data_IF_719786617018
#
_entry.id   IF_719786617018
#
_cell.length_a   1.000
_cell.length_b   1.000
_cell.length_c   1.000
_cell.angle_alpha   90.00
_cell.angle_beta   90.00
_cell.angle_gamma   90.00
#
_symmetry.space_group_name_H-M   'P 1'
#
loop_
_entity.id
_entity.type
_entity.pdbx_description
1 polymer ?
#
# COMPACT_ATOMS: atom_id res chain seq x y z
N UNK A 1 21.05 -6.06 7.05
CA UNK A 1 20.83 -7.28 7.49
C UNK A 1 21.16 -8.16 5.94
N UNK A 2 21.41 -9.51 6.37
CA UNK A 2 21.07 -10.49 4.70
C UNK A 2 19.80 -10.39 4.18
N UNK A 3 19.49 -10.48 3.04
CA UNK A 3 18.25 -10.34 2.17
C UNK A 3 18.27 -11.85 1.37
N UNK A 4 16.79 -11.96 0.86
CA UNK A 4 16.44 -12.78 0.08
C UNK A 4 16.16 -12.58 -1.25
N UNK A 5 16.04 -13.16 -1.96
CA UNK A 5 15.27 -12.13 -3.59
C UNK A 5 14.43 -13.14 -4.27
N UNK A 6 13.09 -13.21 -4.50
CA UNK A 6 12.52 -14.25 -5.07
C UNK A 6 12.21 -13.05 -6.50
N UNK A 7 11.94 -13.79 -7.61
CA UNK A 7 11.38 -13.42 -8.70
C UNK A 7 9.89 -14.42 -9.48
N UNK A 8 9.18 -13.39 -9.64
CA UNK A 8 7.97 -13.64 -9.75
C UNK A 8 7.54 -12.95 -11.74
N UNK A 9 6.96 -13.95 -12.36
CA UNK A 9 6.81 -14.17 -13.40
C UNK A 9 5.39 -13.63 -13.80
N UNK A 10 5.75 -12.28 -14.56
CA UNK A 10 3.96 -11.24 -14.77
C UNK A 10 4.31 -10.76 -16.39
N UNK A 11 3.70 -10.50 -16.93
CA UNK A 11 3.35 -10.04 -18.28
C UNK A 11 2.74 -8.93 -17.86
N UNK A 12 3.05 -7.80 -19.10
CA UNK A 12 2.53 -6.69 -18.61
C UNK A 12 2.14 -5.63 -17.35
N UNK A 13 3.02 -5.72 -16.50
CA UNK A 13 3.24 -4.76 -15.22
C UNK A 13 4.11 -3.79 -14.73
N UNK A 14 3.55 -2.48 -15.46
CA UNK A 14 4.01 -1.67 -14.93
C UNK A 14 4.03 -1.25 -13.56
N UNK A 15 5.41 -1.58 -13.01
CA UNK A 15 5.40 -1.12 -11.40
C UNK A 15 5.53 0.37 -11.13
N UNK A 16 6.00 0.85 -11.87
CA UNK A 16 5.85 2.37 -11.54
C UNK A 16 4.75 3.20 -11.63
N UNK A 17 3.84 2.63 -12.51
CA UNK A 17 2.39 3.52 -12.82
C UNK A 17 1.65 3.08 -11.05
N UNK A 18 2.14 1.34 -11.31
CA UNK A 18 1.00 0.88 -10.16
C UNK A 18 1.63 1.51 -8.77
N UNK A 19 2.64 1.40 -8.25
CA UNK A 19 3.40 1.85 -7.09
C UNK A 19 3.10 3.64 -6.84
N UNK A 20 3.01 4.19 -7.85
CA UNK A 20 3.06 5.79 -7.79
C UNK A 20 1.77 6.32 -8.14
N UNK A 21 0.73 5.30 -8.60
CA UNK A 21 -0.46 5.56 -8.96
C UNK A 21 -1.66 6.63 -8.07
N UNK A 22 -0.97 6.30 -6.86
CA UNK A 22 -1.72 6.84 -5.71
C UNK A 22 -2.95 6.46 -4.77
N UNK A 23 -2.64 5.15 -5.27
CA UNK A 23 -3.47 4.13 -4.30
C UNK A 23 -2.55 3.46 -3.19
N UNK A 24 -1.39 4.30 -2.91
CA UNK A 24 -0.17 3.16 -1.65
C UNK A 24 0.34 4.30 -1.73
N UNK A 25 0.91 4.59 -0.12
CA UNK A 25 1.52 6.25 -0.23
C UNK A 25 3.08 5.54 0.24
N UNK A 26 3.22 3.86 0.54
CA UNK A 26 4.39 3.44 1.54
C UNK A 26 5.47 3.26 0.58
N UNK A 27 5.30 3.70 -0.84
CA UNK A 27 6.21 3.02 -2.08
C UNK A 27 7.74 4.40 -2.16
N UNK A 28 8.66 3.88 -2.33
CA UNK A 28 9.86 5.23 -1.99
C UNK A 28 10.68 4.69 -3.78
N UNK A 29 11.04 5.31 -4.62
CA UNK A 29 11.16 5.29 -5.44
C UNK A 29 13.14 5.48 -5.02
N UNK A 30 13.85 4.18 -5.57
CA UNK A 30 15.17 4.14 -5.11
C UNK A 30 15.94 3.69 -6.54
N UNK A 31 16.79 4.91 -7.45
CA UNK A 31 17.11 4.40 -8.60
C UNK A 31 16.67 3.81 -9.72
N UNK A 32 16.28 2.58 -9.79
CA UNK A 32 15.88 1.83 -10.58
C UNK A 32 14.70 1.16 -9.85
N UNK A 33 14.85 1.30 -8.70
CA UNK A 33 14.15 0.34 -7.65
C UNK A 33 13.00 0.76 -6.88
N UNK A 34 12.14 0.00 -6.24
CA UNK A 34 10.90 0.73 -5.43
C UNK A 34 11.17 0.11 -3.75
N UNK A 35 10.95 0.62 -3.27
CA UNK A 35 11.25 0.21 -1.67
C UNK A 35 9.95 0.54 -0.52
N UNK A 36 9.93 -0.02 -0.07
CA UNK A 36 8.46 -0.05 0.72
C UNK A 36 7.78 -0.84 2.07
N UNK A 37 6.87 -0.93 2.16
CA UNK A 37 6.44 -1.42 3.61
C UNK A 37 4.69 -2.42 2.95
N UNK A 38 4.82 -3.26 3.03
CA UNK A 38 3.56 -3.93 3.09
C UNK A 38 3.31 -4.95 4.51
N UNK A 39 2.35 -4.19 5.21
CA UNK A 39 1.71 -4.20 6.54
C UNK A 39 2.80 -4.49 7.66
N UNK A 40 3.32 -5.32 7.69
CA UNK A 40 4.64 -5.99 8.61
C UNK A 40 5.75 -6.15 8.31
N UNK A 41 6.11 -6.09 6.49
CA UNK A 41 7.21 -6.72 6.31
C UNK A 41 7.63 -5.44 4.75
N UNK A 42 9.11 -5.12 5.42
CA UNK A 42 9.92 -4.24 4.37
C UNK A 42 10.01 -5.29 2.81
N UNK A 43 10.16 -4.56 1.83
CA UNK A 43 10.38 -5.20 0.26
C UNK A 43 11.18 -4.25 -0.67
N UNK A 44 11.56 -4.46 -1.33
CA UNK A 44 12.05 -3.89 -2.57
C UNK A 44 12.24 -4.55 -3.79
N UNK A 45 11.57 -3.85 -4.72
CA UNK A 45 11.12 -4.45 -5.82
C UNK A 45 12.21 -3.72 -7.13
N UNK A 46 12.37 -4.43 -8.12
CA UNK A 46 12.90 -4.17 -9.25
C UNK A 46 12.33 -4.85 -10.91
N UNK A 47 11.72 -4.16 -11.92
CA UNK A 47 11.11 -4.66 -12.76
C UNK A 47 12.56 -5.28 -13.18
N UNK A 48 12.14 -6.36 -14.10
CA UNK A 48 13.25 -7.32 -14.18
C UNK A 48 12.39 -7.62 -16.32
N UNK A 49 13.42 -8.35 -17.29
CA UNK A 49 13.10 -8.48 -18.02
C UNK A 49 11.79 -9.46 -18.29
N UNK A 50 11.59 -10.59 -17.52
CA UNK A 50 10.62 -11.26 -17.50
C UNK A 50 9.31 -10.96 -16.02
N UNK A 51 9.16 -9.99 -15.56
CA UNK A 51 8.43 -9.91 -14.32
C UNK A 51 9.20 -8.66 -13.43
N UNK A 52 8.90 -9.18 -11.84
CA UNK A 52 8.98 -8.25 -10.82
C UNK A 52 10.22 -9.64 -10.16
N UNK A 53 11.48 -8.76 -9.62
CA UNK A 53 12.58 -9.16 -8.72
C UNK A 53 11.96 -8.87 -7.31
N UNK A 54 11.76 -9.32 -6.35
CA UNK A 54 11.61 -8.54 -5.02
C UNK A 54 12.98 -9.23 -4.06
N UNK A 55 13.10 -8.35 -3.10
CA UNK A 55 14.62 -8.71 -2.08
C UNK A 55 13.05 -8.15 -0.56
N UNK A 56 13.43 -8.91 0.30
CA UNK A 56 13.28 -8.94 1.84
C UNK A 56 14.16 -9.47 2.78
N UNK A 57 13.99 -8.88 4.15
CA UNK A 57 15.09 -9.54 4.78
C UNK A 57 14.69 -11.50 5.57
N UNK A 58 16.02 -11.94 5.32
CA UNK A 58 15.94 -13.09 5.98
C UNK A 58 15.27 -13.31 7.12
N UNK A 59 14.74 -14.00 7.49
CA UNK A 59 14.20 -15.16 7.18
C UNK A 59 13.21 -14.85 6.33
N UNK A 60 12.72 -14.64 5.00
CA UNK A 60 11.64 -14.70 4.20
C UNK A 60 11.84 -16.04 3.32
N UNK A 61 10.64 -17.04 3.44
CA UNK A 61 10.54 -18.14 2.99
C UNK A 61 9.28 -18.21 2.27
N UNK A 62 8.26 -17.68 2.46
CA UNK A 62 7.03 -17.61 2.01
C UNK A 62 7.08 -16.44 1.80
N UNK A 63 6.25 -15.86 0.04
CA UNK A 63 6.15 -15.18 -0.68
C UNK A 63 4.91 -14.77 -1.22
N UNK A 64 3.72 -15.52 -0.91
CA UNK A 64 2.29 -15.66 -1.19
C UNK A 64 2.17 -14.25 -0.75
N UNK A 65 2.19 -13.65 0.20
CA UNK A 65 1.81 -12.46 0.56
C UNK A 65 2.26 -11.81 -0.89
N UNK A 66 3.25 -11.57 -1.21
CA UNK A 66 3.43 -10.25 -1.78
C UNK A 66 2.95 -11.00 -3.53
N UNK A 67 2.68 -11.93 -3.78
CA UNK A 67 2.34 -12.10 -4.56
C UNK A 67 0.56 -11.47 -4.89
N UNK A 68 -0.08 -11.90 -3.69
CA UNK A 68 -1.01 -11.49 -3.25
C UNK A 68 -1.28 -10.02 -3.46
N UNK A 69 -0.09 -9.01 -2.47
CA UNK A 69 -0.44 -7.80 -2.70
C UNK A 69 -0.44 -7.14 -4.39
N UNK A 70 0.36 -7.58 -4.87
CA UNK A 70 0.74 -7.19 -6.33
C UNK A 70 -0.29 -7.71 -6.96
N UNK A 71 -1.15 -8.70 -6.85
CA UNK A 71 -2.03 -9.54 -7.76
C UNK A 71 -1.63 -10.16 -8.86
N UNK A 72 -0.11 -10.44 -8.75
CA UNK A 72 0.49 -11.14 -10.06
C UNK A 72 -0.55 -11.94 -10.94
N UNK A 73 -1.32 -13.23 -10.27
CA UNK A 73 -2.27 -13.87 -11.20
C UNK A 73 -3.35 -13.22 -11.97
N UNK A 74 -3.37 -11.95 -11.92
CA UNK A 74 -4.76 -11.21 -12.29
C UNK A 74 -4.32 -11.02 -13.70
N UNK A 75 -5.19 -11.70 -14.51
CA UNK A 75 -5.39 -11.84 -16.04
C UNK A 75 -5.95 -10.25 -16.63
N UNK A 76 -4.75 -9.44 -16.57
CA UNK A 76 -5.27 -7.63 -16.92
C UNK A 76 -5.72 -7.71 -18.54
N UNK A 77 -5.24 -8.45 -19.39
CA UNK A 77 -5.88 -8.62 -20.73
C UNK A 77 -7.12 -9.31 -20.94
N UNK A 78 -8.15 -9.81 -19.98
CA UNK A 78 -9.43 -10.22 -19.55
C UNK A 78 -9.64 -8.90 -19.27
N UNK A 79 -9.50 -8.32 -18.08
CA UNK A 79 -9.80 -6.93 -17.37
C UNK A 79 -10.44 -6.32 -18.39
N UNK A 80 -8.96 -5.91 -19.53
CA UNK A 80 -9.21 -4.88 -20.31
C UNK A 80 -10.24 -5.43 -21.35
N UNK A 81 -10.43 -6.95 -21.69
CA UNK A 81 -11.58 -6.64 -23.16
C UNK A 81 -13.26 -6.54 -22.49
N UNK A 82 -13.47 -6.39 -20.84
CA UNK A 82 -14.61 -6.06 -20.66
C UNK A 82 -14.96 -4.33 -20.90
N UNK A 83 -13.93 -3.70 -20.86
CA UNK A 83 -14.20 -2.26 -20.76
C UNK A 83 -14.64 -1.61 -21.57
N UNK A 84 -15.11 -0.25 -22.07
CA UNK A 84 -15.79 0.12 -23.03
C UNK A 84 -15.31 0.44 -24.25
N UNK A 85 -15.50 0.06 -25.14
CA UNK A 85 -14.15 0.43 -26.55
C UNK A 85 -14.67 2.04 -26.95
N UNK A 86 -14.98 2.96 -25.80
CA UNK A 86 -14.93 4.48 -26.19
C UNK A 86 -13.43 4.68 -26.69
N UNK A 87 -13.21 6.23 -27.34
CA UNK A 87 -11.91 6.55 -27.46
C UNK A 87 -11.37 7.16 -25.79
N UNK A 88 -12.03 7.74 -25.12
CA UNK A 88 -11.54 8.21 -24.02
C UNK A 88 -10.97 7.15 -22.88
N UNK A 89 -11.86 5.69 -23.09
CA UNK A 89 -11.31 4.02 -22.25
C UNK A 89 -9.64 4.01 -23.18
N UNK A 90 -10.19 3.71 -24.93
CA UNK A 90 -8.60 3.40 -25.54
C UNK A 90 -7.74 3.97 -25.00
N UNK A 91 -7.41 5.37 -25.04
CA UNK A 91 -6.34 6.14 -24.85
C UNK A 91 -6.27 5.93 -23.55
N UNK A 92 -7.29 5.67 -22.33
CA UNK A 92 -6.24 5.36 -21.26
C UNK A 92 -5.38 4.28 -20.89
N UNK A 93 -6.41 3.19 -21.36
CA UNK A 93 -5.71 2.16 -21.65
C UNK A 93 -4.31 1.52 -22.58
N UNK A 94 -4.08 2.85 -23.63
CA UNK A 94 -2.76 2.79 -24.28
C UNK A 94 -1.77 3.81 -23.29
N UNK A 95 -2.02 4.97 -22.61
CA UNK A 95 -1.04 5.29 -21.57
C UNK A 95 -1.19 4.78 -20.56
N UNK A 96 -1.51 3.54 -19.71
CA UNK A 96 -1.02 3.02 -18.80
C UNK A 96 -1.38 1.42 -18.77
N UNK A 97 -1.20 0.87 -20.01
CA UNK A 97 -1.26 -0.81 -20.27
C UNK A 97 -1.02 -1.80 -19.23
N UNK A 98 0.14 -1.49 -18.23
CA UNK A 98 0.55 -2.38 -17.28
C UNK A 98 0.25 -2.19 -16.22
N UNK A 99 -0.90 -0.91 -15.75
CA UNK A 99 -1.21 -0.54 -14.10
C UNK A 99 -2.22 -1.62 -13.87
N UNK A 100 -2.02 -2.03 -12.38
CA UNK A 100 -2.40 -2.75 -11.26
C UNK A 100 -3.03 -2.20 -10.36
N UNK A 101 -3.86 -2.80 -10.07
CA UNK A 101 -4.91 -2.46 -8.48
C UNK A 101 -3.39 -3.43 -7.21
N UNK A 102 -3.74 -2.83 -6.57
CA UNK A 102 -2.90 -3.39 -5.36
C UNK A 102 -3.98 -3.98 -4.20
N UNK A 103 -3.54 -5.36 -3.91
CA UNK A 103 -4.53 -5.74 -2.85
C UNK A 103 -3.72 -5.54 -1.57
N UNK A 104 -4.40 -4.30 -0.80
CA UNK A 104 -4.37 -3.34 0.00
C UNK A 104 -4.51 -4.22 1.53
N UNK A 105 -3.68 -3.71 2.70
CA UNK A 105 -4.47 -4.24 3.93
C UNK A 105 -5.94 -2.87 4.21
N UNK A 106 -6.82 -3.28 4.20
CA UNK A 106 -8.24 -2.74 4.25
C UNK A 106 -8.49 -1.53 5.41
N UNK A 107 -7.44 -1.52 7.05
CA UNK A 107 -7.09 -0.56 7.68
C UNK A 107 -6.43 0.72 7.04
N UNK A 108 -5.18 0.14 6.62
CA UNK A 108 -3.85 0.93 6.02
C UNK A 108 -4.92 2.17 4.50
N UNK A 109 -5.80 1.14 4.10
CA UNK A 109 -6.16 1.81 3.20
C UNK A 109 -7.33 3.24 3.26
N UNK A 110 -8.17 2.73 4.01
CA UNK A 110 -9.06 3.60 4.83
C UNK A 110 -8.50 4.33 5.26
N UNK A 111 -7.34 4.51 6.47
CA UNK A 111 -6.92 5.68 7.13
C UNK A 111 -6.06 6.24 6.21
N UNK A 112 -5.83 5.84 4.59
CA UNK A 112 -4.65 6.69 3.94
C UNK A 112 -5.83 7.44 3.05
N UNK A 113 -7.13 6.68 2.81
CA UNK A 113 -8.65 7.47 2.51
C UNK A 113 -8.90 8.50 3.24
N UNK A 114 -8.68 8.43 4.15
CA UNK A 114 -9.52 9.14 5.04
C UNK A 114 -8.17 10.75 5.15
N UNK A 115 -6.80 10.09 5.08
CA UNK A 115 -6.30 11.88 5.10
C UNK A 115 -5.85 11.96 3.87
N UNK A 116 -6.09 11.61 2.21
CA UNK A 116 -6.37 12.11 1.58
C UNK A 116 -7.04 13.27 1.14
N UNK A 117 -8.42 13.60 1.78
CA UNK A 117 -9.28 14.53 1.57
C UNK A 117 -8.58 15.97 1.07
N UNK A 118 -8.43 16.59 0.57
CA UNK A 118 -7.92 17.90 0.37
C UNK A 118 -5.94 18.14 0.27
N UNK A 119 -5.60 16.94 -0.21
CA UNK A 119 -4.38 16.60 -0.39
C UNK A 119 -3.44 16.26 -1.08
N UNK A 120 -2.41 16.68 -1.58
CA UNK A 120 -1.14 16.13 -2.83
C UNK A 120 -0.90 14.76 -2.02
N UNK A 121 -0.58 13.87 -2.99
CA UNK A 121 0.29 12.58 -2.92
C UNK A 121 1.18 12.53 -2.14
N UNK A 122 2.69 13.81 -1.98
CA UNK A 122 3.36 13.78 -1.17
C UNK A 122 3.16 14.21 -0.01
N UNK A 123 1.80 15.03 0.17
CA UNK A 123 1.34 14.88 1.84
C UNK A 123 0.90 14.12 2.37
N UNK A 124 0.33 13.24 1.53
CA UNK A 124 -0.22 11.99 2.49
C UNK A 124 0.94 11.24 2.68
N UNK A 125 1.90 10.67 2.04
CA UNK A 125 2.98 9.71 2.10
C UNK A 125 3.68 10.56 3.57
N UNK A 126 4.03 11.89 3.73
CA UNK A 126 4.30 12.26 4.91
C UNK A 126 3.58 11.88 6.11
N UNK A 127 1.98 12.41 5.64
CA UNK A 127 1.59 11.55 7.24
C UNK A 127 1.09 10.21 7.49
N UNK A 128 1.63 9.53 6.06
CA UNK A 128 1.34 7.74 6.68
C UNK A 128 2.58 7.53 7.00
N UNK A 129 4.02 8.12 6.81
CA UNK A 129 5.47 8.01 7.38
C UNK A 129 5.04 8.11 8.89
N UNK A 130 4.87 9.49 9.45
CA UNK A 130 4.66 10.46 10.52
C UNK A 130 3.80 9.19 11.17
N UNK A 131 3.09 8.99 11.25
CA UNK A 131 2.07 7.96 11.96
C UNK A 131 2.70 6.36 11.83
N UNK A 132 3.41 6.05 11.18
CA UNK A 132 4.39 4.43 11.38
C UNK A 132 5.30 4.70 11.91
N UNK A 133 6.19 6.00 11.66
CA UNK A 133 7.52 5.96 12.39
C UNK A 133 6.87 6.36 13.92
N UNK A 134 6.00 7.05 14.21
CA UNK A 134 5.56 7.48 15.93
C UNK A 134 5.23 6.21 16.75
N UNK A 135 3.96 5.84 15.75
CA UNK A 135 2.77 4.62 16.02
C UNK A 135 2.91 3.35 16.10
N UNK A 136 3.61 3.00 14.87
CA UNK A 136 3.88 1.60 14.18
C UNK A 136 4.98 0.67 15.00
N UNK A 137 5.08 -0.36 14.54
CA UNK A 137 5.86 -1.16 15.08
C UNK A 137 7.79 -1.22 14.25
N UNK A 138 8.66 -1.32 14.74
CA UNK A 138 9.52 -1.28 14.02
C UNK A 138 9.64 -2.64 13.28
N UNK A 139 10.09 -2.91 12.09
CA UNK A 139 10.28 -4.49 11.72
C UNK A 139 11.64 -4.27 10.89
N UNK A 140 12.06 -5.28 9.98
CA UNK A 140 13.27 -6.11 10.04
C UNK A 140 13.39 -5.41 8.60
N UNK A 141 14.53 -4.36 8.00
CA UNK A 141 15.18 -3.44 6.88
C UNK A 141 15.69 -4.12 6.37
N UNK A 142 15.78 -4.25 5.22
CA UNK A 142 17.13 -4.36 4.40
C UNK A 142 17.91 -3.15 3.31
N UNK A 143 17.48 -2.35 3.71
CA UNK A 143 17.11 -0.63 3.37
C UNK A 143 18.36 -0.13 4.43
N UNK A 144 19.18 1.00 3.83
CA UNK A 144 19.76 1.52 4.83
C UNK A 144 18.67 2.56 6.04
N UNK A 145 17.58 3.07 6.08
CA UNK A 145 17.00 3.60 7.29
C UNK A 145 15.40 2.38 7.91
N UNK A 146 15.62 2.82 8.84
CA UNK A 146 14.27 2.20 9.83
C UNK A 146 13.10 2.15 9.26
N UNK A 147 12.44 0.92 9.22
CA UNK A 147 11.22 0.52 8.89
C UNK A 147 10.13 0.22 9.95
N UNK A 148 8.94 0.72 9.73
CA UNK A 148 7.94 0.55 10.51
C UNK A 148 7.25 -0.25 10.15
N UNK A 149 6.01 -0.93 10.63
CA UNK A 149 4.62 -1.31 10.26
C UNK A 149 3.46 -0.11 10.25
N UNK A 150 2.63 0.10 9.53
CA UNK A 150 1.10 0.94 9.50
C UNK A 150 1.06 0.65 11.07
N UNK A 151 0.14 1.68 11.95
CA UNK A 151 -0.04 1.44 13.48
C UNK A 151 -1.84 0.90 12.76
N UNK A 152 -1.84 -0.19 14.25
CA UNK A 152 -2.77 -1.33 14.17
C UNK A 152 -3.86 -0.04 14.35
N UNK A 153 -5.28 -0.50 14.29
CA UNK A 153 -6.59 -0.04 14.65
C UNK A 153 -6.71 0.75 16.03
N UNK A 154 -6.38 -0.62 16.88
CA UNK A 154 -6.13 -0.38 18.16
C UNK A 154 -4.99 0.85 18.92
N UNK A 155 -4.16 1.09 18.34
CA UNK A 155 -3.03 1.96 18.54
C UNK A 155 -3.27 3.20 17.79
N UNK A 156 -4.07 3.22 17.48
CA UNK A 156 -4.99 4.38 16.76
C UNK A 156 -5.92 5.57 17.38
N UNK A 157 -6.81 4.05 17.86
CA UNK A 157 -7.99 4.45 19.25
C UNK A 157 -7.73 4.76 20.30
N UNK A 158 -6.67 3.97 20.91
CA UNK A 158 -5.46 4.60 21.62
C UNK A 158 -4.69 5.88 21.63
N UNK A 159 -4.50 6.97 20.49
CA UNK A 159 -4.37 8.09 20.74
C UNK A 159 -4.97 9.51 21.20
N UNK A 160 -4.83 10.25 21.69
CA UNK A 160 -5.60 12.02 21.78
C UNK A 160 -5.97 11.98 19.91
N UNK A 161 -6.43 13.01 20.20
CA UNK A 161 -6.09 14.23 18.72
C UNK A 161 -5.25 14.87 18.69
N UNK A 162 -4.78 15.53 19.86
CA UNK A 162 -3.73 16.19 19.48
C UNK A 162 -2.41 15.25 19.01
N UNK A 163 -2.14 14.16 19.42
CA UNK A 163 -1.07 13.30 19.19
C UNK A 163 -1.07 12.81 17.39
N UNK A 164 -2.25 12.58 17.15
CA UNK A 164 -2.56 12.72 15.77
C UNK A 164 -2.19 14.20 14.78
N UNK A 165 -2.76 15.03 15.41
CA UNK A 165 -2.41 16.25 14.70
C UNK A 165 -0.82 16.58 14.94
N UNK A 166 -0.52 16.21 15.63
CA UNK A 166 1.27 16.21 15.63
C UNK A 166 2.27 15.37 14.36
N UNK A 167 1.21 14.48 13.90
CA UNK A 167 1.82 13.96 12.44
C UNK A 167 1.09 15.11 11.41
N UNK A 168 1.05 16.33 11.54
CA UNK A 168 0.55 16.75 10.03
C UNK A 168 -0.96 16.83 10.04
N UNK A 169 -1.79 15.78 10.55
CA UNK A 169 -3.47 15.33 9.79
C UNK A 169 -3.97 16.66 10.43
N UNK A 170 -4.22 17.63 11.20
CA UNK A 170 -4.69 18.63 10.83
C UNK A 170 -6.11 18.47 11.79
N UNK A 171 -7.24 18.54 10.59
CA UNK A 171 -8.98 18.36 10.67
C UNK A 171 -8.97 17.61 10.64
N UNK A 172 -8.23 16.00 9.80
CA UNK A 172 -8.65 14.59 9.52
C UNK A 172 -8.33 14.01 10.83
N UNK A 173 -7.34 14.48 12.06
CA UNK A 173 -7.21 13.63 13.33
C UNK A 173 -8.39 13.22 13.94
N UNK A 174 -9.55 14.05 14.12
CA UNK A 174 -11.24 13.44 14.66
C UNK A 174 -11.01 11.97 14.05
N UNK A 175 -11.31 12.18 12.59
CA UNK A 175 -11.98 11.58 11.37
C UNK A 175 -11.16 10.32 11.96
N UNK A 176 -9.92 9.96 11.51
CA UNK A 176 -8.99 8.92 11.86
C UNK A 176 -9.23 8.26 12.97
N UNK A 177 -9.61 9.35 14.03
CA UNK A 177 -9.87 8.48 15.44
C UNK A 177 -11.03 8.19 15.79
N UNK A 178 -12.23 8.51 15.16
CA UNK A 178 -13.50 8.34 14.96
C UNK A 178 -13.53 6.65 14.32
N UNK A 179 -13.15 6.73 13.25
CA UNK A 179 -13.02 5.77 12.32
C UNK A 179 -12.45 4.26 13.15
N UNK A 180 -11.33 4.85 14.07
CA UNK A 180 -10.41 3.74 14.75
C UNK A 180 -11.64 2.95 15.32
N UNK A 181 -12.10 4.65 16.22
CA UNK A 181 -13.12 3.88 17.10
C UNK A 181 -14.35 3.25 16.83
N UNK A 182 -15.16 3.65 16.15
CA UNK A 182 -16.42 2.71 15.69
C UNK A 182 -16.29 1.48 15.25
N UNK A 183 -14.93 1.14 14.46
CA UNK A 183 -14.47 -0.11 14.22
C UNK A 183 -14.53 -0.76 15.49
N UNK A 184 -13.74 -0.33 16.61
CA UNK A 184 -13.54 -1.56 17.72
C UNK A 184 -14.63 -1.16 18.47
N UNK A 185 -15.75 -0.60 18.64
CA UNK A 185 -16.67 -0.41 19.02
C UNK A 185 -17.53 -1.31 18.31
N UNK A 186 -17.56 -1.74 17.45
CA UNK A 186 -18.48 -2.81 16.73
C UNK A 186 -19.74 -1.74 15.61
N UNK A 187 -19.82 -0.44 15.65
CA UNK A 187 -20.26 0.12 14.61
C UNK A 187 -20.32 0.26 13.42
N UNK A 188 -18.79 -0.27 12.58
CA UNK A 188 -18.96 -0.68 11.43
C UNK A 188 -18.45 -2.10 11.64
N UNK A 189 -19.02 -2.78 10.55
CA UNK A 189 -19.48 -4.31 10.58
C UNK A 189 -17.44 -4.79 9.29
N UNK A 190 -16.44 -4.33 10.07
CA UNK A 190 -15.28 -4.17 9.49
C UNK A 190 -15.14 -5.84 9.27
N UNK A 191 -15.42 -6.63 9.80
CA UNK A 191 -14.69 -8.27 9.72
C UNK A 191 -15.93 -8.65 8.18
N UNK A 192 -17.40 -7.96 7.78
CA UNK A 192 -17.36 -8.60 6.69
C UNK A 192 -16.98 -7.82 5.71
N UNK A 193 -16.04 -7.13 5.24
CA UNK A 193 -15.36 -6.41 4.14
C UNK A 193 -14.20 -7.98 3.65
N UNK A 194 -13.88 -8.58 3.58
CA UNK A 194 -13.61 -9.25 2.84
C UNK A 194 -14.36 -10.35 2.52
N UNK A 195 -15.06 -10.54 2.78
CA UNK A 195 -16.61 -11.04 2.55
C UNK A 195 -17.25 -10.59 1.02
N UNK A 196 -17.51 -9.19 1.11
CA UNK A 196 -17.98 -8.33 -0.14
C UNK A 196 -17.33 -8.20 -1.17
N UNK A 197 -15.47 -8.83 -1.21
CA UNK A 197 -15.25 -8.27 -2.06
C UNK A 197 -14.48 -9.35 -3.00
N UNK A 198 -15.04 -10.43 -2.53
CA UNK A 198 -14.85 -11.95 -3.44
C UNK A 198 -15.30 -12.42 -4.09
#
# INVERSE_FOLDING_TARGET
MATKTKSFAVENYDLGATLSSGQAFRWQPLGQAWEGVIGDRWVRLHLAKRGITAEAPSPTNDWAWLEKYLDTRFDLGQAISTFPEDEPMQNAVAALPGLRLLRQDYWECLASFILSATKQIVQIQQMVALLAERYGKPIASGGDSPAFAFPTIERIAACSEAELRDCKLGFRAPNLLGAARDILDGNIAWQQLPEMTS
#
